data_IF_267032823712
#
_entry.id   IF_267032823712
#
_cell.length_a   1.000
_cell.length_b   1.000
_cell.length_c   1.000
_cell.angle_alpha   90.00
_cell.angle_beta   90.00
_cell.angle_gamma   90.00
#
_symmetry.space_group_name_H-M   'P 1'
#
loop_
_entity.id
_entity.type
_entity.pdbx_description
1 polymer ?
#
# COMPACT_ATOMS: atom_id res chain seq x y z
N UNK A 1 -15.53 -30.25 -41.77
CA UNK A 1 -14.91 -29.05 -40.95
C UNK A 1 -15.50 -29.07 -39.68
N UNK A 2 -14.56 -29.06 -38.79
CA UNK A 2 -14.45 -29.54 -37.60
C UNK A 2 -14.55 -28.18 -36.94
N UNK A 3 -15.28 -28.09 -36.66
CA UNK A 3 -15.53 -26.72 -35.43
C UNK A 3 -14.63 -27.03 -34.13
N UNK A 4 -13.59 -26.34 -34.22
CA UNK A 4 -12.62 -26.55 -32.80
C UNK A 4 -13.53 -25.13 -32.10
N UNK A 5 -13.90 -25.78 -31.07
CA UNK A 5 -14.87 -24.84 -29.71
C UNK A 5 -13.38 -24.42 -29.26
N UNK A 6 -13.16 -23.46 -29.18
CA UNK A 6 -12.58 -22.24 -28.43
C UNK A 6 -11.97 -22.54 -27.35
N UNK A 7 -12.02 -23.34 -26.27
CA UNK A 7 -12.19 -23.90 -24.82
C UNK A 7 -11.33 -22.49 -24.13
N UNK A 8 -12.60 -22.04 -23.62
CA UNK A 8 -12.60 -20.53 -22.59
C UNK A 8 -12.17 -21.07 -20.91
N UNK A 9 -10.87 -21.59 -21.40
CA UNK A 9 -10.45 -22.29 -19.91
C UNK A 9 -9.33 -21.63 -19.57
N UNK A 10 -8.76 -21.56 -18.19
CA UNK A 10 -8.28 -20.49 -17.55
C UNK A 10 -7.37 -21.50 -16.38
N UNK A 11 -6.36 -20.92 -16.40
CA UNK A 11 -5.35 -21.45 -15.21
C UNK A 11 -4.55 -20.48 -14.65
N UNK A 12 -4.78 -20.71 -13.13
CA UNK A 12 -4.67 -19.45 -12.44
C UNK A 12 -3.31 -19.84 -10.99
N UNK A 13 -1.91 -19.30 -10.93
CA UNK A 13 -0.91 -19.44 -10.52
C UNK A 13 -1.28 -19.17 -9.17
N UNK A 14 -1.40 -20.14 -8.04
CA UNK A 14 -1.50 -20.19 -7.07
C UNK A 14 -0.24 -19.71 -6.40
N UNK A 15 -0.56 -19.46 -4.84
CA UNK A 15 1.00 -19.08 -3.66
C UNK A 15 1.60 -19.77 -3.63
N UNK A 16 1.17 -21.01 -3.96
CA UNK A 16 1.96 -22.25 -3.36
C UNK A 16 2.96 -22.69 -5.03
N UNK A 17 3.59 -22.14 -5.74
CA UNK A 17 3.50 -21.45 -7.00
C UNK A 17 3.42 -23.04 -7.73
N UNK A 18 2.39 -23.33 -7.52
CA UNK A 18 1.32 -24.35 -8.55
C UNK A 18 0.65 -23.95 -9.72
N UNK A 19 -0.14 -23.98 -10.79
CA UNK A 19 -0.87 -23.94 -11.76
C UNK A 19 -2.42 -24.60 -11.30
N UNK A 20 -3.23 -23.99 -10.88
CA UNK A 20 -5.05 -24.21 -10.64
C UNK A 20 -5.65 -23.99 -11.85
N UNK A 21 -6.19 -25.58 -12.14
CA UNK A 21 -7.17 -25.45 -13.25
C UNK A 21 -7.07 -26.40 -14.35
N UNK A 22 -7.98 -26.72 -15.47
CA UNK A 22 -8.35 -25.66 -16.17
C UNK A 22 -9.62 -25.32 -15.31
N UNK A 23 -9.99 -23.85 -15.56
CA UNK A 23 -11.63 -23.56 -14.90
C UNK A 23 -12.29 -23.10 -16.31
N UNK A 24 -13.10 -23.00 -15.98
CA UNK A 24 -14.52 -22.23 -16.89
C UNK A 24 -14.23 -20.46 -16.46
N UNK A 25 -14.59 -19.87 -16.77
CA UNK A 25 -14.46 -18.34 -16.34
C UNK A 25 -15.72 -17.78 -15.80
N UNK A 26 -17.14 -18.67 -15.43
CA UNK A 26 -18.27 -18.87 -14.06
C UNK A 26 -17.69 -19.51 -13.06
N UNK A 27 -16.72 -20.19 -12.86
CA UNK A 27 -16.03 -20.64 -11.63
C UNK A 27 -14.62 -19.43 -11.11
N UNK A 28 -14.26 -18.99 -12.24
CA UNK A 28 -13.17 -17.88 -12.01
C UNK A 28 -13.40 -16.25 -11.16
N UNK A 29 -14.98 -16.43 -12.21
CA UNK A 29 -15.80 -15.30 -11.50
C UNK A 29 -16.36 -15.61 -9.80
N UNK A 30 -16.78 -16.68 -9.67
CA UNK A 30 -16.79 -17.27 -8.23
C UNK A 30 -15.62 -17.08 -7.09
N UNK A 31 -14.44 -17.34 -7.66
CA UNK A 31 -13.15 -17.33 -6.90
C UNK A 31 -12.41 -15.80 -6.91
N UNK A 32 -12.98 -14.62 -8.11
CA UNK A 32 -13.13 -13.41 -8.02
C UNK A 32 -13.69 -12.78 -6.57
N UNK A 33 -15.00 -13.12 -6.82
CA UNK A 33 -16.18 -13.02 -5.88
C UNK A 33 -15.91 -13.11 -4.29
N UNK A 34 -14.70 -14.50 -4.18
CA UNK A 34 -14.27 -15.08 -3.15
C UNK A 34 -13.05 -14.77 -2.53
N UNK A 35 -12.90 -13.53 -2.96
CA UNK A 35 -11.43 -12.71 -2.94
C UNK A 35 -10.15 -14.27 -3.08
N UNK A 36 -10.54 -14.78 -3.81
CA UNK A 36 -9.45 -16.35 -3.76
C UNK A 36 -8.82 -15.87 -5.08
N UNK A 37 -9.01 -14.88 -6.40
CA UNK A 37 -8.64 -14.71 -6.93
C UNK A 37 -8.22 -13.31 -7.36
N UNK A 38 -7.60 -12.40 -6.95
CA UNK A 38 -7.24 -11.18 -7.10
C UNK A 38 -6.61 -10.29 -7.78
N UNK A 39 -6.50 -8.73 -8.65
CA UNK A 39 -6.49 -8.53 -9.59
C UNK A 39 -5.03 -8.54 -10.31
N UNK A 40 -4.08 -8.68 -9.11
CA UNK A 40 -2.99 -8.69 -9.40
C UNK A 40 -2.36 -10.64 -9.47
N UNK A 41 -3.57 -11.68 -9.11
CA UNK A 41 -3.22 -13.13 -9.66
C UNK A 41 -2.91 -13.21 -11.16
N UNK A 42 -1.93 -13.52 -10.97
CA UNK A 42 -1.81 -14.48 -12.65
C UNK A 42 -2.47 -15.17 -13.11
N UNK A 43 -2.83 -15.36 -14.19
CA UNK A 43 -4.03 -16.15 -14.64
C UNK A 43 -3.43 -16.23 -16.29
N UNK A 44 -3.49 -17.90 -16.74
CA UNK A 44 -3.58 -17.62 -18.04
C UNK A 44 -4.54 -18.29 -18.84
N UNK A 45 -5.43 -16.95 -19.87
CA UNK A 45 -5.98 -17.41 -20.92
C UNK A 45 -6.06 -18.51 -22.16
N UNK A 46 -7.02 -19.31 -21.85
CA UNK A 46 -5.88 -20.19 -23.12
C UNK A 46 -6.11 -19.90 -24.42
N UNK A 47 -7.02 -19.24 -24.78
CA UNK A 47 -7.42 -18.37 -26.14
C UNK A 47 -6.30 -17.30 -26.31
N UNK A 48 -5.98 -16.87 -25.15
CA UNK A 48 -4.50 -15.77 -25.79
C UNK A 48 -3.57 -16.51 -25.50
N UNK A 49 -3.09 -17.66 -25.19
CA UNK A 49 -1.84 -18.51 -24.54
C UNK A 49 -0.63 -17.55 -24.13
N UNK A 50 -1.50 -16.90 -22.87
CA UNK A 50 -0.16 -16.00 -22.16
C UNK A 50 -0.34 -15.71 -20.92
N UNK A 51 0.06 -15.76 -19.84
CA UNK A 51 -0.20 -15.45 -18.71
C UNK A 51 -0.17 -14.05 -18.58
N UNK A 52 -1.02 -13.19 -17.88
CA UNK A 52 -1.53 -11.82 -17.54
C UNK A 52 -1.57 -11.81 -15.71
N UNK A 53 -1.93 -10.36 -15.53
CA UNK A 53 -2.69 -10.84 -14.42
C UNK A 53 -4.36 -10.55 -14.56
N UNK A 54 -4.92 -10.97 -13.55
CA UNK A 54 -6.45 -11.12 -13.75
C UNK A 54 -7.14 -9.76 -14.19
N UNK A 55 -6.55 -8.59 -13.51
CA UNK A 55 -7.30 -7.20 -13.69
C UNK A 55 -6.71 -7.15 -15.61
N UNK A 56 -6.22 -7.22 -15.99
CA UNK A 56 -5.42 -6.84 -17.56
C UNK A 56 -6.20 -7.97 -18.40
N UNK A 57 -7.02 -8.99 -18.31
CA UNK A 57 -7.70 -9.85 -19.12
C UNK A 57 -9.38 -9.27 -19.44
N UNK A 58 -9.61 -9.00 -20.11
CA UNK A 58 -11.19 -8.03 -20.59
C UNK A 58 -12.00 -8.98 -20.11
N UNK A 59 -11.95 -10.11 -19.88
CA UNK A 59 -13.60 -10.51 -19.76
C UNK A 59 -13.26 -10.62 -17.98
N UNK A 60 -12.45 -10.34 -17.46
CA UNK A 60 -12.15 -10.33 -15.93
C UNK A 60 -12.49 -8.37 -15.85
N UNK A 61 -12.09 -7.60 -16.42
CA UNK A 61 -11.83 -5.93 -15.95
C UNK A 61 -13.45 -5.48 -15.19
N UNK A 62 -14.10 -6.16 -15.75
CA UNK A 62 -15.46 -5.86 -15.04
C UNK A 62 -15.85 -6.38 -13.61
N UNK A 63 -15.44 -7.67 -13.30
CA UNK A 63 -15.25 -7.68 -11.82
C UNK A 63 -14.31 -7.43 -10.93
N UNK A 64 -13.30 -6.96 -11.08
CA UNK A 64 -12.11 -6.41 -10.87
C UNK A 64 -12.59 -4.77 -11.12
N UNK A 65 -13.61 -4.09 -11.68
CA UNK A 65 -14.43 -2.78 -11.88
C UNK A 65 -15.07 -2.17 -10.81
N UNK A 66 -14.45 -2.55 -9.57
CA UNK A 66 -14.47 -1.50 -8.68
C UNK A 66 -13.60 -1.47 -7.66
N UNK A 67 -12.03 -2.44 -8.57
CA UNK A 67 -11.09 -1.07 -8.02
C UNK A 67 -10.95 0.05 -8.15
N UNK A 68 -11.07 0.53 -7.48
CA UNK A 68 -10.80 2.19 -8.19
C UNK A 68 -9.72 2.66 -8.87
N UNK A 69 -9.83 3.11 -10.11
CA UNK A 69 -9.03 3.23 -10.56
C UNK A 69 -8.46 4.49 -9.97
N UNK A 70 -7.13 4.71 -9.70
CA UNK A 70 -6.62 5.91 -8.71
C UNK A 70 -6.75 7.05 -9.09
N UNK A 71 -7.65 7.16 -10.34
CA UNK A 71 -7.86 8.20 -11.28
C UNK A 71 -9.06 8.93 -11.36
N UNK A 72 -10.26 8.56 -9.95
CA UNK A 72 -11.29 9.31 -9.95
C UNK A 72 -11.96 9.50 -8.80
N UNK A 73 -11.26 9.99 -7.79
CA UNK A 73 -11.26 10.52 -6.35
C UNK A 73 -11.15 11.73 -6.12
N UNK A 74 -11.31 12.69 -6.96
CA UNK A 74 -10.59 13.96 -7.11
C UNK A 74 -12.45 14.49 -7.50
N UNK A 75 -13.15 14.49 -6.55
CA UNK A 75 -14.62 15.70 -6.39
C UNK A 75 -15.62 14.79 -5.17
N UNK A 76 -15.04 14.98 -4.07
CA UNK A 76 -15.93 15.47 -2.85
C UNK A 76 -15.41 16.55 -2.33
N UNK A 77 -15.84 17.21 -2.02
CA UNK A 77 -14.67 18.99 -1.18
C UNK A 77 -15.94 18.64 -0.10
N UNK A 78 -15.82 17.68 1.00
CA UNK A 78 -15.68 17.38 2.31
C UNK A 78 -14.34 17.18 2.81
N UNK A 79 -14.10 18.20 3.04
CA UNK A 79 -12.93 18.11 3.99
C UNK A 79 -12.13 16.97 4.54
N UNK A 80 -12.11 16.37 5.12
CA UNK A 80 -11.00 15.40 6.20
C UNK A 80 -11.42 16.05 7.63
N UNK A 81 -12.00 15.60 8.38
CA UNK A 81 -12.58 16.57 9.49
C UNK A 81 -11.64 16.57 10.50
N UNK A 82 -10.97 17.76 11.38
CA UNK A 82 -9.95 17.99 11.99
C UNK A 82 -9.45 17.20 12.96
N UNK A 83 -10.88 16.25 13.57
CA UNK A 83 -11.14 15.21 14.31
C UNK A 83 -10.75 13.87 13.96
N UNK A 84 -10.27 13.90 12.99
CA UNK A 84 -9.76 12.45 12.65
C UNK A 84 -8.15 12.63 12.17
N UNK A 85 -7.64 13.67 11.94
CA UNK A 85 -6.38 14.09 11.63
C UNK A 85 -5.67 13.81 12.96
N UNK A 86 -6.40 14.15 14.15
CA UNK A 86 -5.95 13.68 15.77
C UNK A 86 -5.37 12.99 16.07
N UNK A 87 -5.95 11.46 15.21
CA UNK A 87 -5.36 10.05 15.59
C UNK A 87 -3.91 9.95 15.46
N UNK A 88 -3.70 10.55 13.92
CA UNK A 88 -2.01 10.38 13.84
C UNK A 88 -1.49 10.99 14.30
N UNK A 89 -0.36 10.21 15.15
CA UNK A 89 0.27 10.47 16.27
C UNK A 89 1.23 11.82 16.00
N UNK A 90 1.86 12.15 14.97
CA UNK A 90 2.75 13.27 13.96
C UNK A 90 1.96 14.34 13.88
N UNK A 91 0.78 14.40 14.10
CA UNK A 91 -0.46 15.45 13.99
C UNK A 91 -1.16 16.27 14.97
N UNK A 92 -0.64 14.95 16.09
CA UNK A 92 -1.70 15.86 17.45
C UNK A 92 -1.35 16.52 18.02
N UNK A 93 -0.14 17.65 17.65
CA UNK A 93 0.31 19.19 18.35
C UNK A 93 -0.27 19.95 17.50
N UNK A 94 -1.37 19.72 16.30
CA UNK A 94 -1.24 21.08 15.45
C UNK A 94 -2.96 21.16 15.90
N UNK A 95 -3.35 22.26 16.00
CA UNK A 95 -4.53 23.13 16.28
C UNK A 95 -4.89 22.56 14.75
N UNK A 96 -6.91 22.79 14.93
CA UNK A 96 -7.98 22.79 14.04
C UNK A 96 -7.24 23.50 12.44
N UNK A 97 -7.11 24.94 12.67
CA UNK A 97 -6.88 25.26 11.90
C UNK A 97 -5.64 24.70 10.79
N UNK A 98 -4.88 24.56 11.57
CA UNK A 98 -3.47 23.91 11.23
C UNK A 98 -3.85 22.41 10.23
N UNK A 99 -4.53 21.27 10.95
CA UNK A 99 -4.90 20.77 10.51
C UNK A 99 -5.83 20.70 9.32
N UNK A 100 -7.01 21.42 9.27
CA UNK A 100 -7.68 22.60 8.17
C UNK A 100 -6.91 22.35 6.67
N UNK A 101 -5.57 23.44 7.39
CA UNK A 101 -4.86 23.68 6.06
C UNK A 101 -3.94 22.28 5.48
N UNK A 102 -3.34 21.62 6.64
CA UNK A 102 -2.87 20.29 6.09
C UNK A 102 -3.65 19.17 5.45
N UNK A 103 -5.05 19.05 6.09
CA UNK A 103 -5.61 18.54 5.02
C UNK A 103 -5.76 19.02 3.58
N UNK A 104 -5.58 19.98 2.86
CA UNK A 104 -5.57 20.49 1.44
C UNK A 104 -4.72 20.09 0.44
N UNK A 105 -3.37 19.31 1.55
CA UNK A 105 -2.46 18.47 0.88
C UNK A 105 -2.28 17.27 0.95
N UNK A 106 -3.13 16.36 1.30
CA UNK A 106 -4.02 15.62 1.35
C UNK A 106 -4.85 14.58 0.59
N UNK A 107 -4.18 13.43 -0.25
CA UNK A 107 -5.48 12.90 -0.56
C UNK A 107 -5.77 11.79 -0.03
N UNK A 108 -7.01 11.39 0.42
CA UNK A 108 -7.34 9.81 0.86
C UNK A 108 -7.22 8.57 -0.34
N UNK A 109 -7.15 7.99 0.31
CA UNK A 109 -7.43 6.70 -0.17
C UNK A 109 -7.61 5.57 0.52
N UNK A 110 -8.68 4.48 -0.36
CA UNK A 110 -9.10 3.25 0.45
C UNK A 110 -8.19 2.29 -0.42
N UNK A 111 -7.99 1.25 0.64
CA UNK A 111 -6.60 0.54 0.33
C UNK A 111 -7.49 -0.78 0.78
N UNK A 112 -8.28 -1.83 0.14
CA UNK A 112 -8.86 -3.42 0.47
C UNK A 112 -7.31 -4.06 1.28
N UNK A 113 -8.23 -4.96 2.12
CA UNK A 113 -7.31 -5.88 2.65
C UNK A 113 -6.45 -6.85 1.52
N UNK A 114 -5.48 -6.92 1.81
CA UNK A 114 -4.34 -8.07 1.11
C UNK A 114 -3.62 -7.38 -0.26
N UNK A 115 -4.24 -5.79 -0.48
CA UNK A 115 -3.76 -4.80 -1.13
C UNK A 115 -2.51 -4.59 -1.13
N UNK A 116 -1.64 -4.16 -2.40
CA UNK A 116 -0.36 -3.43 -1.97
C UNK A 116 -0.53 -2.01 -1.70
N UNK A 117 0.51 -0.91 -1.21
CA UNK A 117 0.49 0.27 -1.08
C UNK A 117 1.10 0.79 -1.99
N UNK A 118 2.61 -0.22 -1.45
CA UNK A 118 3.64 0.37 -2.58
C UNK A 118 4.55 -0.74 -2.89
N UNK A 119 5.14 -0.91 -3.51
CA UNK A 119 6.23 -2.31 -3.52
C UNK A 119 7.32 -1.84 -3.69
N UNK A 120 8.56 -2.70 -2.86
CA UNK A 120 9.92 -2.52 -3.04
C UNK A 120 10.91 -2.15 -4.21
N UNK A 121 11.39 -1.12 -4.42
CA UNK A 121 11.93 -0.77 -5.62
C UNK A 121 11.03 0.60 -6.72
N UNK A 122 10.09 0.48 -6.00
CA UNK A 122 9.13 1.19 -6.96
C UNK A 122 9.42 3.44 -6.44
N UNK A 123 8.90 3.88 -7.37
CA UNK A 123 9.70 5.42 -7.36
C UNK A 123 9.00 5.72 -6.04
N UNK A 124 9.65 6.24 -5.00
CA UNK A 124 8.80 7.13 -3.97
C UNK A 124 8.07 8.22 -4.33
N UNK A 125 6.86 8.48 -4.38
CA UNK A 125 5.97 9.28 -4.63
C UNK A 125 5.28 10.16 -3.78
N UNK A 126 5.59 10.08 -2.40
CA UNK A 126 5.21 10.32 -1.65
C UNK A 126 5.05 9.09 -0.14
N UNK A 127 4.64 10.11 0.91
CA UNK A 127 4.50 9.19 2.58
C UNK A 127 2.83 8.87 2.62
N UNK A 128 2.16 7.99 3.92
CA UNK A 128 1.23 8.08 3.77
C UNK A 128 0.97 7.55 5.55
N UNK A 129 0.20 8.54 5.58
CA UNK A 129 -0.65 8.76 7.16
C UNK A 129 -1.98 7.40 7.30
N UNK A 130 -1.99 6.72 8.66
CA UNK A 130 -3.09 5.92 8.35
C UNK A 130 -4.43 6.11 9.15
N UNK A 131 -5.44 6.53 8.65
CA UNK A 131 -6.45 7.29 9.55
C UNK A 131 -6.85 6.09 10.39
N UNK A 132 -7.40 4.91 9.64
CA UNK A 132 -7.80 3.61 9.75
C UNK A 132 -7.18 2.16 8.91
N UNK A 133 -7.38 1.34 9.91
CA UNK A 133 -6.65 -0.24 9.21
C UNK A 133 -5.31 -0.03 9.68
N UNK A 134 -4.62 -1.78 9.66
CA UNK A 134 -3.72 -1.85 10.23
C UNK A 134 -2.88 -3.04 8.51
N UNK A 135 -1.30 -2.22 8.18
CA UNK A 135 -0.48 -2.66 7.38
C UNK A 135 0.62 -3.09 7.71
N UNK A 136 1.65 -4.15 6.80
CA UNK A 136 2.83 -4.31 7.16
C UNK A 136 3.87 -4.29 6.21
N UNK A 137 5.13 -3.44 6.49
CA UNK A 137 6.51 -3.61 5.63
C UNK A 137 6.81 -5.27 5.69
N UNK A 138 7.20 -5.34 4.28
CA UNK A 138 7.90 -6.92 4.30
C UNK A 138 8.72 -6.70 2.85
N UNK A 139 9.68 -7.71 2.83
CA UNK A 139 11.13 -7.68 1.92
C UNK A 139 10.72 -9.51 1.66
N UNK A 140 10.67 -9.56 0.03
CA UNK A 140 11.02 -11.20 -0.46
C UNK A 140 12.68 -10.91 -0.26
N UNK A 141 12.75 -12.27 0.04
CA UNK A 141 14.03 -12.99 0.31
C UNK A 141 14.19 -14.65 0.19
N UNK A 142 14.62 -14.94 -1.05
CA UNK A 142 14.69 -16.36 -1.82
C UNK A 142 13.36 -16.77 -1.44
N UNK A 143 12.22 -15.94 -2.10
CA UNK A 143 10.67 -17.11 -1.70
C UNK A 143 10.52 -16.77 -0.75
N UNK A 144 10.78 -16.11 0.70
CA UNK A 144 10.26 -15.92 1.66
C UNK A 144 10.00 -14.28 2.24
N UNK A 145 8.82 -14.13 2.84
CA UNK A 145 8.35 -13.42 3.15
C UNK A 145 8.91 -13.04 5.13
N UNK A 146 9.74 -11.68 4.80
CA UNK A 146 9.98 -11.16 5.67
C UNK A 146 9.45 -10.15 6.26
N UNK A 147 8.57 -9.99 7.38
CA UNK A 147 7.98 -8.71 7.95
C UNK A 147 8.76 -7.50 8.87
N UNK A 148 9.22 -6.51 8.37
CA UNK A 148 9.97 -5.56 8.62
C UNK A 148 9.30 -5.00 10.06
N UNK A 149 7.92 -4.02 9.75
CA UNK A 149 7.26 -3.58 10.84
C UNK A 149 5.73 -3.76 10.16
N UNK A 150 5.31 -3.58 11.69
CA UNK A 150 3.58 -3.48 11.45
C UNK A 150 3.28 -1.90 11.91
N UNK A 151 2.39 -1.75 10.77
CA UNK A 151 1.64 -0.11 11.39
C UNK A 151 0.41 0.31 11.45
N UNK A 152 -0.22 0.71 12.40
CA UNK A 152 -1.32 0.74 13.00
C UNK A 152 -1.68 2.24 13.06
N UNK A 153 -2.95 2.20 12.45
CA UNK A 153 -4.16 3.90 12.98
C UNK A 153 -3.52 4.50 13.81
N UNK A 154 -2.81 5.47 13.54
CA UNK A 154 -1.90 6.99 13.63
C UNK A 154 -0.65 6.68 13.30
N UNK A 155 -0.10 5.74 12.56
CA UNK A 155 0.99 5.76 12.25
C UNK A 155 1.43 6.11 10.80
N UNK A 156 2.63 6.28 9.87
CA UNK A 156 3.07 6.58 8.64
C UNK A 156 4.07 5.34 8.07
N UNK A 157 4.32 5.69 6.85
CA UNK A 157 5.41 4.87 6.36
C UNK A 157 5.66 5.96 4.89
N UNK A 158 6.47 5.49 4.13
CA UNK A 158 6.86 6.02 3.21
C UNK A 158 7.53 7.34 3.16
N UNK A 159 7.57 7.69 4.31
CA UNK A 159 8.12 9.03 4.80
C UNK A 159 10.08 9.32 4.29
N UNK A 160 10.20 8.58 3.85
CA UNK A 160 11.81 8.88 3.17
C UNK A 160 11.78 9.09 2.25
N UNK A 161 11.00 8.47 1.31
CA UNK A 161 11.10 9.14 -0.40
C UNK A 161 10.47 9.98 -0.38
N UNK A 162 9.55 10.80 0.53
CA UNK A 162 9.19 12.03 0.70
C UNK A 162 10.49 13.06 0.99
N UNK A 163 11.52 12.47 1.58
CA UNK A 163 12.87 13.74 1.92
C UNK A 163 13.58 13.52 1.14
N UNK A 164 14.40 12.21 0.54
CA UNK A 164 15.17 12.29 -0.56
C UNK A 164 14.87 11.41 -2.07
N UNK A 165 13.56 11.32 -2.00
CA UNK A 165 13.44 10.93 -3.14
C UNK A 165 13.66 9.32 -3.88
N UNK A 166 13.94 8.77 -2.52
CA UNK A 166 14.54 7.75 -3.35
C UNK A 166 13.53 6.46 -3.33
N UNK A 167 13.93 5.32 -3.98
CA UNK A 167 12.99 3.84 -3.83
C UNK A 167 12.71 3.62 -3.23
N UNK A 168 11.37 2.37 -2.84
CA UNK A 168 10.52 2.29 -1.44
C UNK A 168 11.89 1.10 -1.16
N UNK A 169 11.85 1.25 -0.10
CA UNK A 169 12.72 0.00 0.83
C UNK A 169 12.00 -1.24 0.59
N UNK A 170 10.72 -1.30 1.02
CA UNK A 170 10.16 -2.92 1.02
C UNK A 170 8.27 -2.19 0.23
N UNK A 171 8.31 -3.82 0.40
CA UNK A 171 6.46 -3.68 0.05
C UNK A 171 5.70 -3.09 1.14
N UNK A 172 4.21 -2.30 0.93
CA UNK A 172 3.82 -2.20 2.09
C UNK A 172 2.21 -3.07 1.66
N UNK A 173 1.97 -3.84 2.38
CA UNK A 173 0.33 -4.42 2.16
C UNK A 173 -0.22 -4.26 3.85
N UNK A 174 -1.80 -4.09 3.35
CA UNK A 174 -3.41 -4.10 3.88
C UNK A 174 -3.26 -5.26 4.45
N UNK A 175 -3.14 -5.42 6.07
CA UNK A 175 -3.94 -6.83 6.61
C UNK A 175 -5.07 -6.39 6.76
N UNK A 176 -6.09 -5.58 6.70
CA UNK A 176 -7.59 -5.52 6.73
C UNK A 176 -7.46 -4.08 5.38
N UNK A 177 -8.86 -4.12 5.63
CA UNK A 177 -9.43 -2.66 4.44
C UNK A 177 -9.23 -2.15 5.29
N UNK A 178 -8.25 -0.59 5.07
CA UNK A 178 -7.69 0.74 5.06
C UNK A 178 -8.05 1.69 4.63
N UNK A 179 -8.00 3.09 5.49
CA UNK A 179 -8.64 4.59 4.86
C UNK A 179 -6.84 4.89 5.16
N UNK A 180 -6.09 5.52 4.32
CA UNK A 180 -4.91 5.92 4.34
C UNK A 180 -5.16 8.03 3.83
N UNK A 181 -4.17 8.31 4.37
CA UNK A 181 -3.85 9.78 3.67
C UNK A 181 -2.57 9.96 3.00
N UNK A 182 -2.81 10.64 1.66
CA UNK A 182 -1.81 10.46 0.86
C UNK A 182 -0.98 11.96 0.99
N UNK A 183 0.49 11.89 1.23
CA UNK A 183 0.73 13.33 0.99
C UNK A 183 2.14 12.71 -0.28
N UNK A 184 2.06 13.86 -1.39
CA UNK A 184 2.46 13.30 -2.35
C UNK A 184 4.22 14.27 -2.60
N UNK A 185 5.38 14.03 -3.02
CA UNK A 185 6.23 15.05 -3.21
C UNK A 185 5.96 16.28 -3.90
N UNK A 186 5.13 16.40 -4.31
CA UNK A 186 4.50 17.27 -5.15
C UNK A 186 3.85 18.18 -4.31
N UNK A 187 2.99 17.52 -3.68
CA UNK A 187 1.87 18.13 -2.41
C UNK A 187 2.80 18.93 -1.41
N UNK A 188 3.59 17.88 -0.96
CA UNK A 188 4.86 18.71 0.49
C UNK A 188 5.59 19.48 -0.11
N UNK A 189 6.15 19.71 -1.61
CA UNK A 189 6.90 20.98 -1.74
C UNK A 189 5.91 22.13 -1.95
N UNK A 190 4.85 22.01 -2.45
CA UNK A 190 3.69 22.87 -2.28
C UNK A 190 3.50 23.50 -0.51
N UNK A 191 3.18 22.70 -0.12
CA UNK A 191 3.00 22.79 1.34
C UNK A 191 4.24 23.58 1.88
N UNK A 192 5.72 23.33 1.61
CA UNK A 192 6.80 24.03 2.00
C UNK A 192 6.94 25.82 1.75
N UNK A 193 6.63 25.62 0.51
CA UNK A 193 6.48 26.75 -0.32
C UNK A 193 5.50 28.22 0.25
N UNK A 194 3.82 27.41 0.46
CA UNK A 194 2.62 28.02 0.00
C UNK A 194 2.67 28.09 2.27
N UNK A 195 2.84 27.70 2.62
CA UNK A 195 2.57 27.49 4.23
C UNK A 195 3.95 26.79 5.13
N UNK A 196 5.38 27.18 5.32
CA UNK A 196 6.18 27.27 5.48
C UNK A 196 6.09 27.14 7.12
N UNK A 197 5.22 27.53 7.84
CA UNK A 197 5.59 27.59 9.39
C UNK A 197 4.87 26.15 9.71
N UNK A 198 4.03 25.82 8.96
CA UNK A 198 2.79 24.42 9.38
C UNK A 198 3.89 23.27 8.72
N UNK A 199 4.74 23.92 7.53
CA UNK A 199 5.91 22.74 7.17
C UNK A 199 6.44 22.27 7.84
N UNK A 200 7.59 23.53 8.71
CA UNK A 200 8.20 23.19 10.07
C UNK A 200 7.69 22.29 11.15
N UNK A 201 6.28 22.91 11.33
CA UNK A 201 5.69 21.88 12.76
C UNK A 201 5.47 20.47 12.18
N UNK A 202 5.25 20.13 10.97
CA UNK A 202 5.19 19.12 10.32
C UNK A 202 6.33 18.27 10.30
N UNK A 203 7.46 18.57 9.94
CA UNK A 203 8.63 18.41 9.71
C UNK A 203 9.45 17.90 11.24
N UNK A 204 9.56 18.72 11.84
CA UNK A 204 9.89 18.57 13.43
C UNK A 204 8.89 17.23 14.00
N UNK A 205 7.32 16.97 13.92
CA UNK A 205 7.11 16.06 14.29
C UNK A 205 7.67 14.69 13.46
N UNK A 206 7.68 14.74 12.51
CA UNK A 206 8.08 13.38 11.55
C UNK A 206 9.22 13.21 12.04
N UNK A 207 10.53 14.23 12.00
CA UNK A 207 11.73 14.10 12.69
C UNK A 207 12.00 13.34 13.90
N UNK A 208 10.98 13.85 15.08
CA UNK A 208 11.37 13.29 15.90
C UNK A 208 10.54 11.82 16.33
N UNK A 209 9.47 11.47 15.19
CA UNK A 209 9.18 10.05 15.04
C UNK A 209 10.22 9.25 14.30
N UNK A 210 10.82 9.73 13.41
CA UNK A 210 12.28 9.00 12.61
C UNK A 210 12.97 9.00 13.64
N UNK A 211 13.66 9.68 14.49
CA UNK A 211 14.48 9.52 15.88
C UNK A 211 14.45 8.77 16.36
N UNK A 212 12.59 8.22 17.33
CA UNK A 212 12.62 7.39 17.63
C UNK A 212 12.47 6.38 17.51
N UNK A 213 11.97 5.84 15.96
CA UNK A 213 12.24 3.99 15.00
C UNK A 213 13.65 4.03 15.08
N UNK A 214 14.65 4.83 14.53
CA UNK A 214 16.12 4.33 15.16
C UNK A 214 16.97 4.35 16.56
N UNK A 215 16.30 4.82 16.98
CA UNK A 215 16.81 3.99 18.66
C UNK A 215 16.34 3.14 19.04
N UNK A 216 14.41 2.69 18.52
CA UNK A 216 14.52 1.19 18.72
C UNK A 216 15.15 0.23 17.73
N UNK A 217 15.18 0.29 16.53
CA UNK A 217 16.03 -0.38 15.54
C UNK A 217 17.39 -0.83 16.16
N UNK A 218 18.01 0.46 16.68
CA UNK A 218 19.12 0.08 17.03
C UNK A 218 19.35 -0.49 18.44
N UNK A 219 18.30 -0.65 19.35
CA UNK A 219 18.51 -1.21 20.65
C UNK A 219 17.91 -2.58 20.09
N UNK A 220 17.13 -3.05 19.05
CA UNK A 220 16.69 -4.20 18.40
C UNK A 220 17.97 -4.90 18.12
N UNK A 221 18.95 -4.82 17.22
CA UNK A 221 20.04 -4.61 16.76
C UNK A 221 21.05 -4.94 17.71
N UNK A 222 21.18 -4.44 18.74
CA UNK A 222 22.33 -4.66 20.22
C UNK A 222 21.74 -5.93 20.65
N UNK A 223 20.12 -6.19 20.69
CA UNK A 223 19.92 -7.53 21.17
C UNK A 223 20.06 -8.66 20.49
N UNK A 224 19.80 -8.75 19.30
CA UNK A 224 20.09 -9.51 18.11
C UNK A 224 21.72 -9.84 18.87
N UNK A 225 22.75 -9.01 18.43
CA UNK A 225 24.18 -8.87 18.18
C UNK A 225 24.75 -10.02 19.81
N UNK A 226 23.94 -9.48 20.67
CA UNK A 226 24.45 -9.95 22.14
C UNK A 226 23.56 -11.51 22.11
N UNK A 227 22.79 -11.63 21.68
CA UNK A 227 22.22 -13.24 21.89
C UNK A 227 23.59 -14.19 20.38
N UNK A 228 23.57 -13.44 19.52
CA UNK A 228 24.87 -14.18 18.59
C UNK A 228 26.13 -14.41 19.24
N UNK A 229 26.64 -13.51 20.40
CA UNK A 229 27.83 -13.85 20.65
C UNK A 229 28.00 -14.57 22.42
N UNK A 230 26.73 -14.66 22.73
CA UNK A 230 26.25 -15.55 23.79
C UNK A 230 26.15 -17.38 23.60
N UNK A 231 25.68 -17.21 22.69
CA UNK A 231 25.64 -18.72 21.54
C UNK A 231 26.72 -19.10 21.20
N UNK A 232 27.94 -18.62 21.26
CA UNK A 232 29.56 -19.49 20.88
C UNK A 232 30.45 -19.31 22.17
#
# INVERSE_FOLDING_TARGET
MDGKEVSNDYFIWGIDDSPYGPVELPVLIDWISDERVLADTWVFARHDGNWRRAAEIPELQEYFGQTITLDSAVASGAGIAPASLRRIKILAQLNDAQLDHLSRFMEQQHVPRLSAVVNQGDSGDGMYLILQGELRARVMTAGQETILSTFETGDFFGDLSLFDRGPRSADVIANEDSTLLKISTTAFDRLTREAPALATVFLQATARTLAARIRADNKRLDRVTQQFHASI
#
